data_IF_647694308694
#
_entry.id   IF_647694308694
#
_cell.length_a   1.000
_cell.length_b   1.000
_cell.length_c   1.000
_cell.angle_alpha   90.00
_cell.angle_beta   90.00
_cell.angle_gamma   90.00
#
_symmetry.space_group_name_H-M   'P 1'
#
loop_
_entity.id
_entity.type
_entity.pdbx_description
1 polymer ?
#
# COMPACT_ATOMS: atom_id res chain seq x y z
N UNK A 1 -29.17 -13.81 -25.38
CA UNK A 1 -27.50 -14.15 -26.08
C UNK A 1 -26.91 -13.72 -26.80
N UNK A 2 -27.60 -12.48 -27.76
CA UNK A 2 -26.65 -11.48 -28.67
C UNK A 2 -25.73 -10.91 -27.70
N UNK A 3 -26.27 -10.49 -25.71
CA UNK A 3 -25.16 -9.66 -25.26
C UNK A 3 -23.90 -10.91 -25.32
N UNK A 4 -23.93 -11.63 -24.68
CA UNK A 4 -22.81 -12.75 -24.65
C UNK A 4 -21.97 -13.49 -25.84
N UNK A 5 -22.23 -13.14 -26.74
CA UNK A 5 -21.66 -13.52 -28.14
C UNK A 5 -20.61 -12.32 -28.39
N UNK A 6 -21.05 -10.82 -28.26
CA UNK A 6 -20.66 -9.37 -28.49
C UNK A 6 -19.35 -9.45 -27.02
N UNK A 7 -19.80 -10.23 -26.09
CA UNK A 7 -18.77 -10.13 -24.77
C UNK A 7 -17.20 -10.63 -25.36
N UNK A 8 -17.85 -12.52 -25.66
CA UNK A 8 -16.98 -13.05 -26.17
C UNK A 8 -16.13 -12.70 -27.48
N UNK A 9 -16.51 -12.18 -28.34
CA UNK A 9 -16.00 -11.33 -29.45
C UNK A 9 -15.09 -9.93 -29.22
N UNK A 10 -15.40 -9.70 -28.09
CA UNK A 10 -14.50 -8.28 -27.48
C UNK A 10 -13.29 -9.15 -26.87
N UNK A 11 -14.02 -10.13 -25.88
CA UNK A 11 -12.81 -10.59 -24.66
C UNK A 11 -12.03 -11.27 -25.33
N UNK A 12 -12.12 -11.78 -26.73
CA UNK A 12 -10.88 -12.46 -27.28
C UNK A 12 -10.15 -11.63 -27.86
N UNK A 13 -10.56 -10.91 -28.47
CA UNK A 13 -9.61 -9.73 -29.14
C UNK A 13 -8.60 -8.86 -28.03
N UNK A 14 -9.33 -8.63 -26.65
CA UNK A 14 -8.75 -8.35 -25.84
C UNK A 14 -7.55 -9.08 -25.04
N UNK A 15 -7.23 -10.57 -25.14
CA UNK A 15 -6.59 -11.51 -24.68
C UNK A 15 -5.55 -11.70 -25.13
N UNK A 16 -5.52 -11.62 -26.79
CA UNK A 16 -4.56 -11.48 -27.99
C UNK A 16 -3.55 -10.03 -27.88
N UNK A 17 -4.32 -9.07 -26.97
CA UNK A 17 -3.23 -8.05 -27.04
C UNK A 17 -2.06 -7.94 -26.59
N UNK A 18 -0.81 -7.57 -26.67
CA UNK A 18 0.27 -7.16 -25.94
C UNK A 18 0.02 -6.51 -24.64
N UNK A 19 -0.98 -5.87 -24.34
CA UNK A 19 -1.30 -4.89 -22.90
C UNK A 19 -1.82 -5.71 -22.46
N UNK A 20 -2.78 -6.83 -22.72
CA UNK A 20 -2.86 -8.19 -21.73
C UNK A 20 -2.19 -8.85 -21.43
N UNK A 21 -1.26 -9.32 -22.51
CA UNK A 21 0.01 -10.41 -22.61
C UNK A 21 0.99 -9.82 -20.76
N UNK A 22 1.31 -8.29 -21.25
CA UNK A 22 2.27 -7.70 -20.36
C UNK A 22 1.40 -7.27 -18.82
N UNK A 23 0.28 -7.29 -19.28
CA UNK A 23 -0.58 -7.21 -17.79
C UNK A 23 -1.00 -8.45 -16.30
N UNK A 24 -0.98 -9.89 -17.63
CA UNK A 24 -1.00 -11.12 -17.10
C UNK A 24 0.55 -11.23 -16.44
N UNK A 25 1.53 -10.81 -17.40
CA UNK A 25 3.05 -10.82 -16.97
C UNK A 25 3.43 -9.99 -15.21
N UNK A 26 2.83 -8.80 -15.31
CA UNK A 26 2.96 -8.10 -13.85
C UNK A 26 2.59 -9.03 -13.01
N UNK A 27 0.96 -9.59 -13.04
CA UNK A 27 -0.03 -10.05 -12.29
C UNK A 27 1.35 -11.40 -11.82
N UNK A 28 1.50 -11.99 -12.77
CA UNK A 28 2.12 -13.20 -12.21
C UNK A 28 3.75 -12.81 -11.52
N UNK A 29 4.76 -11.83 -11.81
CA UNK A 29 5.50 -11.47 -11.13
C UNK A 29 5.45 -11.07 -9.73
N UNK A 30 3.87 -10.24 -9.44
CA UNK A 30 3.79 -9.85 -8.13
C UNK A 30 3.32 -11.01 -7.30
N UNK A 31 2.76 -12.48 -7.84
CA UNK A 31 2.24 -13.44 -7.15
C UNK A 31 3.66 -14.07 -6.93
N UNK A 32 4.32 -13.97 -7.66
CA UNK A 32 6.01 -14.89 -7.03
C UNK A 32 6.52 -14.20 -6.05
N UNK A 33 6.83 -12.43 -6.16
CA UNK A 33 6.98 -11.93 -4.77
C UNK A 33 6.49 -12.05 -3.77
N UNK A 34 5.09 -12.43 -3.69
CA UNK A 34 4.32 -12.97 -2.13
C UNK A 34 4.94 -13.91 -1.35
N UNK A 35 5.77 -14.75 -1.80
CA UNK A 35 6.34 -15.90 -1.68
C UNK A 35 7.64 -15.97 -1.29
N UNK A 36 8.56 -14.92 -1.90
CA UNK A 36 9.28 -14.58 -1.91
C UNK A 36 10.04 -14.21 -0.39
N UNK A 37 11.06 -14.53 0.42
CA UNK A 37 11.32 -13.73 2.05
C UNK A 37 12.24 -12.53 1.74
N UNK A 38 12.95 -12.74 0.66
CA UNK A 38 13.35 -11.36 0.14
C UNK A 38 14.96 -11.78 0.60
N UNK A 39 15.18 -12.89 1.42
CA UNK A 39 16.81 -13.30 1.85
C UNK A 39 17.10 -14.53 1.25
N UNK A 40 17.95 -15.24 0.95
CA UNK A 40 18.73 -15.88 0.52
C UNK A 40 18.96 -17.24 1.33
N UNK A 41 18.06 -16.91 2.88
CA UNK A 41 18.24 -17.75 4.20
C UNK A 41 17.17 -18.13 4.66
N UNK A 42 17.33 -19.10 5.72
CA UNK A 42 15.91 -19.42 6.29
C UNK A 42 15.61 -18.60 7.13
N UNK A 43 15.92 -17.29 7.11
CA UNK A 43 15.90 -16.25 8.76
C UNK A 43 14.11 -16.07 8.74
N UNK A 44 14.12 -16.26 9.75
CA UNK A 44 12.35 -15.41 10.48
C UNK A 44 12.54 -14.39 10.53
N UNK A 45 11.49 -13.21 10.20
CA UNK A 45 11.30 -12.13 10.63
C UNK A 45 11.30 -11.90 12.01
N UNK A 46 11.65 -10.66 13.01
CA UNK A 46 11.07 -10.82 14.22
C UNK A 46 9.86 -9.63 14.06
N UNK A 47 9.09 -10.48 15.64
CA UNK A 47 7.92 -9.83 15.03
C UNK A 47 7.92 -8.14 15.65
N UNK A 48 7.36 -7.26 15.01
CA UNK A 48 7.07 -5.85 15.19
C UNK A 48 5.77 -5.56 15.46
N UNK A 49 5.84 -5.18 16.84
CA UNK A 49 4.57 -4.56 17.41
C UNK A 49 4.65 -2.98 17.81
N UNK A 50 5.89 -2.41 17.49
CA UNK A 50 5.98 -0.73 18.18
C UNK A 50 6.93 -0.31 17.10
N UNK A 51 6.56 0.52 16.53
CA UNK A 51 7.56 1.72 15.16
C UNK A 51 7.44 2.98 15.51
N UNK A 52 9.01 3.39 15.01
CA UNK A 52 9.18 4.35 15.49
C UNK A 52 9.54 5.28 14.06
N UNK A 53 8.87 6.94 13.79
CA UNK A 53 9.44 7.30 12.96
C UNK A 53 10.20 8.52 13.26
N UNK A 54 11.27 8.61 12.88
CA UNK A 54 11.95 9.91 13.37
C UNK A 54 12.06 10.70 11.94
N UNK A 55 11.50 11.83 12.56
CA UNK A 55 10.71 12.95 11.14
C UNK A 55 9.07 13.21 10.96
N UNK A 56 8.54 13.71 11.04
CA UNK A 56 7.04 14.02 11.09
C UNK A 56 6.66 14.82 9.50
N UNK A 57 7.55 15.32 8.64
CA UNK A 57 7.40 15.78 7.52
C UNK A 57 6.44 15.38 6.88
N UNK A 58 6.97 16.03 5.48
CA UNK A 58 5.85 14.39 4.50
C UNK A 58 6.12 13.22 4.25
N UNK A 59 7.27 12.60 4.26
CA UNK A 59 7.50 11.33 4.27
C UNK A 59 6.85 10.81 5.36
N UNK A 60 7.29 11.48 7.08
CA UNK A 60 7.31 11.20 8.09
C UNK A 60 5.66 10.08 8.44
N UNK A 61 4.72 11.57 8.43
CA UNK A 61 3.44 11.86 7.79
C UNK A 61 2.75 10.21 7.67
N UNK A 62 3.33 10.17 6.23
CA UNK A 62 3.00 9.31 5.02
C UNK A 62 3.20 7.81 5.79
N UNK A 63 4.81 7.70 6.23
CA UNK A 63 5.08 6.59 7.22
C UNK A 63 4.09 6.07 8.09
N UNK A 64 3.92 6.82 8.79
CA UNK A 64 3.17 6.79 10.08
C UNK A 64 2.06 6.37 9.71
N UNK A 65 1.35 7.19 8.66
CA UNK A 65 -0.50 6.87 8.25
C UNK A 65 -0.24 5.21 8.14
N UNK A 66 0.56 4.72 7.17
CA UNK A 66 0.44 3.40 6.50
C UNK A 66 0.89 2.39 7.55
N UNK A 67 1.57 2.66 8.51
CA UNK A 67 1.64 2.37 9.83
C UNK A 67 1.08 1.87 10.45
N UNK A 68 0.10 2.35 10.94
CA UNK A 68 -1.10 2.68 12.02
C UNK A 68 -2.22 2.33 10.89
N UNK A 69 -2.49 2.32 10.02
CA UNK A 69 -3.57 1.98 9.00
C UNK A 69 -3.61 0.90 8.86
N UNK A 70 -2.42 0.71 7.72
CA UNK A 70 -2.33 -0.63 7.19
C UNK A 70 -1.66 -1.52 7.51
N UNK A 71 -0.81 -1.75 8.25
CA UNK A 71 0.31 -2.05 9.27
C UNK A 71 -0.70 -2.60 10.39
N UNK A 72 -1.20 -1.87 11.31
CA UNK A 72 -1.73 -2.02 12.62
C UNK A 72 -1.03 -1.80 13.97
N UNK A 73 0.09 -1.35 13.77
CA UNK A 73 1.49 -0.86 14.51
C UNK A 73 1.22 0.24 15.48
N UNK A 74 1.73 0.20 16.49
CA UNK A 74 1.51 1.10 17.38
C UNK A 74 3.16 2.13 17.00
N UNK A 75 2.67 3.06 16.55
CA UNK A 75 3.49 4.24 15.88
C UNK A 75 3.74 5.79 16.38
N UNK A 76 4.84 6.02 16.86
CA UNK A 76 5.53 7.03 17.57
C UNK A 76 6.54 8.00 16.57
N UNK A 77 5.59 9.00 16.54
CA UNK A 77 6.72 10.07 15.55
C UNK A 77 7.77 11.06 16.46
N UNK A 78 8.93 11.26 16.59
CA UNK A 78 9.73 11.74 17.01
C UNK A 78 10.24 13.09 16.16
N UNK A 79 10.52 14.49 16.63
CA UNK A 79 10.95 15.40 16.19
C UNK A 79 11.80 15.98 16.69
N UNK A 80 12.06 17.01 16.43
CA UNK A 80 12.78 18.20 16.77
C UNK A 80 12.45 18.91 17.86
N UNK A 81 11.21 19.28 17.17
CA UNK A 81 10.39 20.66 18.09
C UNK A 81 9.06 19.97 18.17
N UNK A 82 8.55 20.79 19.19
CA UNK A 82 6.86 20.18 19.28
C UNK A 82 6.24 20.86 18.15
N UNK A 83 6.50 22.21 17.10
CA UNK A 83 5.50 22.51 16.28
C UNK A 83 5.66 21.72 14.80
N UNK A 84 6.60 20.72 14.90
CA UNK A 84 7.62 20.00 13.78
C UNK A 84 6.06 18.78 14.23
N UNK A 85 5.87 18.37 16.15
CA UNK A 85 5.71 17.16 16.16
C UNK A 85 4.46 17.60 15.44
N UNK A 86 3.88 18.97 16.22
CA UNK A 86 2.10 19.39 15.66
C UNK A 86 1.95 19.27 14.20
N UNK A 87 3.02 19.49 13.39
CA UNK A 87 2.53 19.48 11.51
C UNK A 87 2.50 18.13 11.37
N UNK A 88 3.68 17.25 11.92
CA UNK A 88 3.27 15.78 11.59
C UNK A 88 1.80 15.15 11.99
N UNK A 89 1.47 15.41 13.05
CA UNK A 89 0.33 14.65 13.42
C UNK A 89 -1.14 15.54 12.62
N UNK A 90 -1.14 16.44 12.52
CA UNK A 90 -1.83 17.07 11.62
C UNK A 90 -1.93 16.68 9.91
N UNK A 91 -0.80 16.59 9.67
CA UNK A 91 -0.37 15.12 8.34
C UNK A 91 -1.76 14.07 8.41
N UNK A 92 -1.26 13.42 8.95
CA UNK A 92 -1.62 12.02 9.80
C UNK A 92 -3.53 12.59 10.18
N UNK A 93 -3.79 13.02 10.35
CA UNK A 93 -5.36 13.70 11.27
C UNK A 93 -6.10 13.83 9.50
N UNK A 94 -5.15 14.81 8.45
CA UNK A 94 -6.10 15.30 7.04
C UNK A 94 -6.49 14.00 6.21
N UNK A 95 -5.37 12.72 6.49
CA UNK A 95 -5.18 12.00 5.55
C UNK A 95 -6.53 11.02 6.36
N UNK A 96 -6.30 10.41 7.20
CA UNK A 96 -7.40 10.49 8.02
C UNK A 96 -9.12 10.38 7.66
N UNK A 97 -8.90 12.08 8.44
CA UNK A 97 -10.47 12.38 7.80
C UNK A 97 -10.87 12.26 6.53
N UNK A 98 -9.96 12.55 5.65
CA UNK A 98 -9.86 11.80 3.91
C UNK A 98 -10.52 10.95 3.67
N UNK A 99 -10.20 9.54 4.34
CA UNK A 99 -10.44 8.64 4.17
C UNK A 99 -11.55 8.21 4.84
N UNK A 100 -11.80 8.90 5.95
CA UNK A 100 -13.39 8.70 6.55
C UNK A 100 -14.61 9.02 5.56
N UNK A 101 -14.11 10.21 5.39
CA UNK A 101 -15.29 10.81 4.29
C UNK A 101 -15.18 10.15 3.31
N UNK A 102 -14.36 9.16 2.85
CA UNK A 102 -14.65 8.41 1.66
C UNK A 102 -15.41 7.40 1.84
N UNK A 103 -15.48 6.56 3.78
CA UNK A 103 -15.93 5.46 3.74
C UNK A 103 -14.80 4.18 3.83
N UNK A 104 -13.52 4.73 4.03
CA UNK A 104 -12.66 3.57 3.76
C UNK A 104 -12.00 3.57 5.12
N UNK A 105 -12.72 3.90 6.00
CA UNK A 105 -11.89 3.91 8.17
C UNK A 105 -13.30 3.20 8.19
#
# INVERSE_FOLDING_TARGET
QAGYHAELAEFAALIESPEAAALMSIFFATQDLKDDPGVDSDAEPRPVEKVGVIGGGLMGGGIATVSVTEAGRETRIKEVDDDAVARGIGYVEKVLDTRRDRGRL
#
